data_IF_104882481187
#
_entry.id   IF_104882481187
#
_cell.length_a   1.000
_cell.length_b   1.000
_cell.length_c   1.000
_cell.angle_alpha   90.00
_cell.angle_beta   90.00
_cell.angle_gamma   90.00
#
_symmetry.space_group_name_H-M   'P 1'
#
loop_
_entity.id
_entity.type
_entity.pdbx_description
1 polymer ?
#
# COMPACT_ATOMS: atom_id res chain seq x y z
N UNK A 1 -17.32 16.30 -24.04
CA UNK A 1 -15.62 16.17 -23.06
C UNK A 1 -16.03 14.87 -22.27
N UNK A 2 -15.11 13.98 -23.11
CA UNK A 2 -15.34 11.93 -22.26
C UNK A 2 -14.40 12.52 -21.04
N UNK A 3 -14.74 12.18 -19.93
CA UNK A 3 -14.51 11.73 -18.90
C UNK A 3 -13.03 10.52 -19.07
N UNK A 4 -11.73 11.26 -18.96
CA UNK A 4 -10.48 10.66 -19.24
C UNK A 4 -10.52 9.75 -17.86
N UNK A 5 -10.56 8.22 -17.70
CA UNK A 5 -10.91 7.73 -16.64
C UNK A 5 -9.09 7.54 -16.04
N UNK A 6 -9.32 8.73 -14.90
CA UNK A 6 -8.15 8.36 -13.94
C UNK A 6 -7.50 6.97 -13.57
N UNK A 7 -6.18 6.55 -13.68
CA UNK A 7 -5.57 4.92 -13.74
C UNK A 7 -5.54 5.38 -11.46
N UNK A 8 -5.63 4.51 -11.04
CA UNK A 8 -6.03 3.75 -10.09
C UNK A 8 -4.62 3.01 -9.33
N UNK A 9 -3.57 4.07 -8.29
CA UNK A 9 -1.99 3.75 -8.17
C UNK A 9 -2.50 3.24 -6.47
N UNK A 10 -1.73 2.38 -5.94
CA UNK A 10 -1.80 2.37 -4.64
C UNK A 10 -0.14 2.23 -4.00
N UNK A 11 -0.27 2.77 -3.51
CA UNK A 11 1.18 2.87 -2.89
C UNK A 11 1.63 1.82 -1.43
N UNK A 12 2.25 0.98 -1.52
CA UNK A 12 2.77 -0.02 -0.80
C UNK A 12 3.93 0.93 0.62
N UNK A 13 4.22 0.43 1.68
CA UNK A 13 4.90 1.44 2.61
C UNK A 13 6.27 1.49 2.35
N UNK A 14 7.01 0.14 1.56
CA UNK A 14 8.10 0.11 1.41
C UNK A 14 8.68 0.78 0.17
N UNK A 15 7.77 1.13 -0.67
CA UNK A 15 7.90 2.36 -2.13
C UNK A 15 7.95 4.04 -1.40
N UNK A 16 7.90 4.28 0.03
CA UNK A 16 7.89 5.71 0.03
C UNK A 16 9.62 5.49 0.46
N UNK A 17 10.23 4.72 1.35
CA UNK A 17 12.07 4.63 0.53
C UNK A 17 12.44 5.19 -0.37
N UNK A 18 12.02 4.27 -1.26
CA UNK A 18 12.39 4.62 -2.45
C UNK A 18 12.01 5.86 -3.40
N UNK A 19 10.88 6.32 -3.09
CA UNK A 19 10.48 8.02 -3.91
C UNK A 19 11.22 8.83 -3.17
N UNK A 20 12.00 9.08 -1.77
CA UNK A 20 12.18 9.78 -1.12
C UNK A 20 14.01 9.35 -1.28
N UNK A 21 14.84 8.24 -1.47
CA UNK A 21 15.95 8.11 -1.61
C UNK A 21 16.07 8.29 -3.26
N UNK A 22 15.39 8.75 -4.15
CA UNK A 22 15.55 9.19 -5.42
C UNK A 22 14.91 10.32 -5.37
N UNK A 23 14.64 11.05 -4.58
CA UNK A 23 14.10 12.53 -4.80
C UNK A 23 12.31 12.77 -5.88
N UNK A 24 11.75 11.48 -5.95
CA UNK A 24 11.04 11.33 -7.04
C UNK A 24 9.53 12.88 -6.38
N UNK A 25 9.27 13.40 -7.43
CA UNK A 25 7.96 14.22 -6.91
C UNK A 25 6.75 12.97 -7.69
N UNK A 26 6.16 12.78 -7.18
CA UNK A 26 4.80 12.11 -7.41
C UNK A 26 3.87 13.38 -8.27
N UNK A 27 3.87 14.37 -7.93
CA UNK A 27 3.28 15.40 -8.70
C UNK A 27 3.58 15.07 -9.96
N UNK A 28 4.48 15.29 -10.13
CA UNK A 28 5.36 15.12 -11.65
C UNK A 28 5.29 13.71 -11.83
N UNK A 29 5.79 12.47 -11.76
CA UNK A 29 5.60 11.28 -12.06
C UNK A 29 4.25 10.66 -12.07
N UNK A 30 3.53 11.01 -11.25
CA UNK A 30 2.02 10.76 -11.31
C UNK A 30 1.13 12.11 -11.23
N UNK A 31 0.81 12.32 -12.32
CA UNK A 31 0.15 13.96 -12.18
C UNK A 31 -1.49 13.63 -11.83
N UNK A 32 -2.18 13.61 -10.82
CA UNK A 32 -3.44 13.97 -10.51
C UNK A 32 -4.42 13.97 -11.64
N UNK A 33 -4.23 14.98 -12.79
CA UNK A 33 -4.99 14.63 -13.89
C UNK A 33 -5.30 13.47 -14.83
N UNK A 34 -4.43 12.62 -14.59
CA UNK A 34 -4.39 11.01 -14.91
C UNK A 34 -4.31 10.30 -14.46
N UNK A 35 -4.22 10.30 -13.06
CA UNK A 35 -4.11 9.21 -11.76
C UNK A 35 -4.86 8.86 -10.33
N UNK A 36 -5.39 8.20 -9.88
CA UNK A 36 -5.63 8.74 -8.59
C UNK A 36 -4.52 7.79 -7.70
N UNK A 37 -4.32 8.34 -6.82
CA UNK A 37 -3.34 8.01 -5.42
C UNK A 37 -3.80 7.29 -4.33
N UNK A 38 -3.72 6.28 -3.89
CA UNK A 38 -4.12 5.82 -2.39
C UNK A 38 -3.21 4.93 -1.47
N UNK A 39 -3.08 4.26 -0.85
CA UNK A 39 -2.53 3.20 0.28
C UNK A 39 -3.69 2.77 1.35
N UNK A 40 -4.02 1.68 1.37
CA UNK A 40 -4.33 0.66 2.52
C UNK A 40 -4.13 1.38 4.39
N UNK A 41 -5.86 1.36 4.66
CA UNK A 41 -5.03 1.75 5.88
C UNK A 41 -3.96 0.92 7.11
N UNK A 42 -4.13 -0.39 6.52
CA UNK A 42 -2.63 -0.73 7.20
C UNK A 42 -0.85 -0.02 6.83
N UNK A 43 -1.23 0.55 5.54
CA UNK A 43 0.05 1.17 4.89
C UNK A 43 0.51 2.75 5.98
N UNK A 44 -1.03 3.08 6.25
CA UNK A 44 -1.42 4.50 6.95
C UNK A 44 -0.64 4.22 8.38
N UNK A 45 -1.01 3.24 8.85
CA UNK A 45 -0.35 2.54 10.25
C UNK A 45 1.15 2.56 10.15
N UNK A 46 1.20 1.74 9.38
CA UNK A 46 2.99 1.92 9.21
C UNK A 46 3.50 2.82 9.13
N UNK A 47 3.32 3.76 8.55
CA UNK A 47 3.64 4.87 8.11
C UNK A 47 3.80 6.03 9.22
N UNK A 48 2.76 5.90 10.40
CA UNK A 48 2.35 6.61 11.69
C UNK A 48 3.60 5.82 12.82
N UNK A 49 3.53 4.33 12.10
CA UNK A 49 4.46 3.84 13.12
C UNK A 49 6.12 4.08 13.11
N UNK A 50 6.77 4.68 12.32
CA UNK A 50 7.69 5.48 12.06
C UNK A 50 8.40 6.04 13.00
N UNK A 51 9.47 5.42 13.52
CA UNK A 51 10.25 6.41 15.19
C UNK A 51 10.88 7.47 14.26
N UNK A 52 10.73 8.23 14.54
CA UNK A 52 12.42 9.51 14.33
C UNK A 52 13.37 8.87 14.37
N UNK A 53 13.99 8.10 15.30
CA UNK A 53 14.95 7.48 15.31
C UNK A 53 14.94 5.90 14.91
N UNK A 54 15.64 5.30 13.78
CA UNK A 54 15.33 3.80 13.41
C UNK A 54 16.39 3.42 14.83
N UNK A 55 16.42 1.99 14.49
CA UNK A 55 17.15 0.89 16.05
C UNK A 55 18.95 0.72 15.47
N UNK A 56 19.09 1.39 13.98
CA UNK A 56 20.39 1.16 13.79
C UNK A 56 21.08 2.88 13.77
N UNK A 57 20.16 3.66 14.60
CA UNK A 57 20.23 5.66 14.40
C UNK A 57 20.16 6.26 13.10
N UNK A 58 19.59 5.93 12.33
CA UNK A 58 19.34 6.48 11.02
C UNK A 58 17.87 7.83 11.28
N UNK A 59 18.51 8.89 11.10
CA UNK A 59 17.31 10.13 11.24
C UNK A 59 16.35 9.42 10.21
N UNK A 60 14.52 9.12 10.53
CA UNK A 60 13.59 9.23 9.84
C UNK A 60 12.83 10.42 9.52
N UNK A 61 13.12 11.48 10.57
CA UNK A 61 13.05 12.78 9.90
C UNK A 61 12.61 13.67 8.91
N UNK A 62 13.22 13.54 7.71
CA UNK A 62 13.31 13.79 6.63
C UNK A 62 12.32 12.60 5.59
N UNK A 63 12.50 11.69 5.84
CA UNK A 63 11.64 10.24 5.17
C UNK A 63 10.09 10.72 5.63
N UNK A 64 9.85 10.80 7.00
CA UNK A 64 8.47 11.64 7.28
C UNK A 64 7.95 12.52 7.07
N UNK A 65 8.97 13.70 7.27
CA UNK A 65 8.43 15.26 6.30
C UNK A 65 8.41 14.88 4.85
N UNK A 66 9.29 13.76 4.10
CA UNK A 66 8.42 13.66 2.96
C UNK A 66 7.80 13.21 2.45
N UNK A 67 7.16 12.18 2.65
CA UNK A 67 6.09 11.12 3.45
C UNK A 67 4.79 12.07 3.14
N UNK A 68 4.33 13.04 4.35
CA UNK A 68 3.44 14.15 5.20
C UNK A 68 2.88 14.82 3.51
N UNK A 69 4.24 15.71 2.93
CA UNK A 69 4.38 16.65 2.49
C UNK A 69 3.64 15.94 0.94
N UNK A 70 4.23 14.74 0.60
CA UNK A 70 3.49 14.39 -0.56
C UNK A 70 2.13 13.65 -1.03
N UNK A 71 1.80 12.93 0.54
CA UNK A 71 0.15 12.50 0.78
C UNK A 71 -0.19 14.27 0.73
N UNK A 72 0.16 15.21 1.45
CA UNK A 72 -0.93 16.37 1.45
C UNK A 72 -1.12 17.02 -0.28
N UNK A 73 0.66 17.20 -0.54
CA UNK A 73 0.63 17.38 -2.13
C UNK A 73 -0.33 17.03 -3.29
N UNK A 74 -0.36 15.84 -3.46
CA UNK A 74 -1.07 14.64 -4.30
C UNK A 74 -2.37 14.48 -3.62
N UNK A 75 -3.53 14.65 -2.69
CA UNK A 75 -4.06 14.21 -2.15
C UNK A 75 -4.18 12.86 -2.07
N UNK A 76 -3.51 12.14 -1.73
CA UNK A 76 -3.30 10.92 -1.06
C UNK A 76 -4.20 10.36 -0.51
N UNK A 77 -5.47 9.37 -1.09
CA UNK A 77 -6.23 9.28 0.43
C UNK A 77 -6.17 7.63 0.98
N UNK A 78 -6.45 7.59 2.11
CA UNK A 78 -6.65 6.05 2.71
C UNK A 78 -7.86 5.53 2.19
N UNK A 79 -7.04 4.51 2.33
CA UNK A 79 -8.87 3.03 1.97
C UNK A 79 -8.38 2.33 3.02
N UNK A 80 -9.61 2.29 3.12
CA UNK A 80 -10.36 0.89 4.35
C UNK A 80 -11.41 0.01 3.59
N UNK A 81 -11.52 -1.14 4.30
CA UNK A 81 -12.86 -2.27 4.00
C UNK A 81 -13.38 -1.30 5.09
N UNK A 82 -15.26 -1.64 5.05
CA UNK A 82 -15.99 -1.27 5.84
C UNK A 82 -15.90 -2.68 6.75
N UNK A 83 -16.18 -2.01 8.41
CA UNK A 83 -15.97 -2.98 9.33
C UNK A 83 -16.27 -2.61 10.34
N UNK A 84 -16.46 -3.24 11.47
CA UNK A 84 -17.15 -3.37 12.98
C UNK A 84 -14.92 -3.06 13.53
N UNK A 85 -15.16 -2.41 14.85
CA UNK A 85 -14.42 -2.45 15.84
C UNK A 85 -13.65 -3.65 16.26
N UNK A 86 -11.98 -3.72 15.58
CA UNK A 86 -11.66 -4.98 16.17
C UNK A 86 -11.27 -5.06 17.66
N UNK A 87 -11.30 -6.04 18.19
CA UNK A 87 -10.91 -6.49 20.01
C UNK A 87 -10.34 -7.42 19.81
N UNK A 88 -9.38 -6.93 20.94
CA UNK A 88 -8.50 -7.12 21.98
C UNK A 88 -8.69 -8.72 22.43
N UNK A 89 -8.31 -9.86 22.86
CA UNK A 89 -8.43 -11.15 23.26
C UNK A 89 -9.75 -11.16 24.82
N UNK A 90 -9.10 -9.86 25.55
CA UNK A 90 -10.23 -8.72 26.55
C UNK A 90 -11.02 -8.13 26.22
N UNK A 91 -11.64 -8.17 25.39
CA UNK A 91 -12.59 -7.42 24.37
C UNK A 91 -12.83 -5.85 24.48
N UNK A 92 -11.51 -5.02 24.73
CA UNK A 92 -11.57 -3.76 24.76
C UNK A 92 -11.17 -3.83 22.86
N UNK A 93 -11.58 -2.11 22.70
CA UNK A 93 -10.71 -2.09 21.47
C UNK A 93 -9.48 -2.03 21.02
N UNK A 94 -9.26 -2.65 19.92
CA UNK A 94 -8.03 -2.70 19.89
C UNK A 94 -7.02 -1.30 18.80
N UNK A 95 -6.01 -0.78 19.45
CA UNK A 95 -5.58 0.21 19.80
C UNK A 95 -4.46 0.35 18.29
N UNK A 96 -5.31 -0.36 17.34
CA UNK A 96 -5.02 -0.48 15.77
C UNK A 96 -6.59 -0.72 15.28
N UNK A 97 -7.13 0.14 14.44
CA UNK A 97 -8.40 -0.59 13.62
C UNK A 97 -7.75 -0.41 11.99
N UNK A 98 -8.36 -1.24 11.58
CA UNK A 98 -7.62 -1.51 10.12
C UNK A 98 -9.14 -1.07 9.13
N UNK A 99 -10.60 -1.56 9.83
CA UNK A 99 -11.50 -1.46 9.16
C UNK A 99 -12.17 -0.25 9.45
N UNK A 100 -12.68 0.79 8.03
CA UNK A 100 -13.27 1.97 7.83
C UNK A 100 -14.66 2.15 8.55
N UNK A 101 -15.34 2.58 9.80
CA UNK A 101 -16.48 2.65 10.07
C UNK A 101 -17.38 3.41 8.93
N UNK A 102 -19.08 3.32 9.59
CA UNK A 102 -19.86 4.09 8.79
C UNK A 102 -19.37 5.29 8.06
N UNK A 103 -19.29 5.32 6.91
CA UNK A 103 -19.07 6.71 5.80
C UNK A 103 -17.44 6.37 5.12
N UNK A 104 -16.58 5.72 5.60
CA UNK A 104 -15.20 6.02 5.91
C UNK A 104 -14.60 4.71 5.26
N UNK A 105 -15.03 3.69 5.36
CA UNK A 105 -14.98 2.12 4.41
C UNK A 105 -15.81 1.56 3.01
N UNK A 106 -15.47 1.41 2.70
CA UNK A 106 -16.46 0.72 1.33
C UNK A 106 -16.19 -1.21 1.45
N UNK A 107 -17.33 -1.20 1.00
CA UNK A 107 -17.42 -2.64 0.76
C UNK A 107 -16.54 -3.33 -0.31
N UNK A 108 -16.17 -4.71 0.74
CA UNK A 108 -14.45 -5.33 -0.14
C UNK A 108 -15.61 -6.43 -1.36
N UNK A 109 -14.64 -5.91 -2.76
CA UNK A 109 -14.79 -6.29 -3.80
C UNK A 109 -14.98 -7.85 -3.67
N UNK A 110 -15.80 -8.44 -4.51
CA UNK A 110 -15.54 -9.94 -4.68
C UNK A 110 -14.05 -10.69 -5.32
N UNK A 111 -13.26 -9.97 -5.79
CA UNK A 111 -11.76 -10.12 -6.42
C UNK A 111 -11.33 -10.23 -4.66
N UNK A 112 -11.55 -9.56 -4.25
CA UNK A 112 -11.10 -9.17 -2.12
C UNK A 112 -11.38 -10.10 -1.81
N UNK A 113 -12.47 -10.78 -1.46
CA UNK A 113 -12.89 -11.97 -0.84
C UNK A 113 -12.88 -12.33 -0.82
N UNK A 114 -12.58 -13.22 -2.21
CA UNK A 114 -11.74 -14.26 -3.13
C UNK A 114 -10.22 -14.54 -2.29
N UNK A 115 -9.46 -13.38 -3.00
CA UNK A 115 -7.86 -13.23 -2.53
C UNK A 115 -8.35 -13.76 -0.60
N UNK A 116 -8.68 -13.11 0.56
CA UNK A 116 -8.67 -13.46 1.50
C UNK A 116 -8.86 -14.43 1.99
N UNK A 117 -9.88 -14.87 1.57
CA UNK A 117 -10.83 -16.25 1.50
C UNK A 117 -9.90 -17.43 1.00
N UNK A 118 -9.09 -17.11 0.34
CA UNK A 118 -7.65 -18.22 -0.77
C UNK A 118 -6.88 -19.16 0.73
N UNK A 119 -6.84 -20.04 0.91
CA UNK A 119 -5.98 -20.91 1.81
C UNK A 119 -4.91 -20.10 1.63
N UNK A 120 -3.96 -19.85 0.62
CA UNK A 120 -2.57 -19.27 0.71
C UNK A 120 -2.82 -18.26 1.45
N UNK A 121 -3.44 -17.48 1.45
CA UNK A 121 -3.03 -15.96 2.46
C UNK A 121 -3.98 -16.38 3.74
N UNK A 122 -4.70 -17.39 3.78
CA UNK A 122 -5.21 -17.30 4.91
C UNK A 122 -4.03 -18.25 6.03
N UNK A 123 -3.23 -19.09 4.95
CA UNK A 123 -1.82 -19.51 5.74
C UNK A 123 -1.03 -18.71 5.99
N UNK A 124 -0.20 -17.35 5.64
CA UNK A 124 0.18 -16.46 5.94
C UNK A 124 -0.11 -15.28 6.33
N UNK A 125 -1.37 -15.33 7.13
CA UNK A 125 -2.33 -14.40 8.13
C UNK A 125 -2.47 -14.92 9.44
N UNK A 126 -2.94 -16.45 9.41
CA UNK A 126 -3.39 -17.22 10.72
C UNK A 126 -2.24 -17.23 11.44
N UNK A 127 -2.47 -17.07 13.03
CA UNK A 127 -1.34 -17.70 14.11
C UNK A 127 -0.71 -16.49 14.00
N UNK A 128 -0.31 -15.62 13.39
CA UNK A 128 0.87 -14.14 13.37
C UNK A 128 0.80 -13.55 15.01
N UNK A 129 1.41 -12.94 15.43
CA UNK A 129 1.56 -12.35 16.58
C UNK A 129 1.47 -11.12 15.81
N UNK A 130 1.12 -10.18 17.25
CA UNK A 130 0.58 -8.43 16.64
C UNK A 130 2.14 -7.77 16.81
N UNK A 131 2.13 -7.11 15.96
CA UNK A 131 4.27 -6.48 15.96
C UNK A 131 3.81 -5.03 16.53
N UNK A 132 5.03 -4.70 17.40
CA UNK A 132 4.88 -3.27 17.29
C UNK A 132 4.08 -1.75 17.00
N UNK A 133 3.77 -2.18 15.80
CA UNK A 133 2.81 -1.68 14.73
C UNK A 133 1.29 -1.78 15.30
N UNK A 134 0.82 -2.79 16.14
CA UNK A 134 -0.23 -3.28 15.92
C UNK A 134 -0.92 -4.37 14.93
N UNK A 135 -0.44 -4.16 13.70
CA UNK A 135 -0.58 -4.87 12.59
C UNK A 135 0.14 -6.57 12.83
N UNK A 136 -0.09 -7.44 12.38
CA UNK A 136 0.31 -8.58 12.39
C UNK A 136 1.23 -8.31 11.03
N UNK A 137 2.15 -10.01 11.04
CA UNK A 137 2.90 -10.45 10.39
C UNK A 137 1.83 -10.60 8.46
N UNK A 138 2.36 -9.91 7.78
CA UNK A 138 1.99 -9.68 6.40
C UNK A 138 0.39 -9.44 6.57
N UNK A 139 -0.07 -8.61 7.12
CA UNK A 139 -0.84 -7.77 7.28
C UNK A 139 -1.01 -6.42 6.17
N UNK A 140 -0.17 -5.56 6.01
CA UNK A 140 -0.02 -4.87 5.53
C UNK A 140 -0.12 -5.27 3.72
N UNK A 141 1.15 -6.29 4.06
CA UNK A 141 0.94 -6.59 2.44
C UNK A 141 0.20 -7.43 1.64
N UNK A 142 -0.64 -8.26 2.84
CA UNK A 142 -1.58 -8.70 2.24
C UNK A 142 -3.04 -7.54 1.66
N UNK A 143 -2.76 -6.80 2.33
CA UNK A 143 -3.78 -5.31 1.82
C UNK A 143 -3.51 -4.49 0.58
N UNK A 144 -2.15 -4.59 0.37
CA UNK A 144 -1.47 -3.75 -0.81
C UNK A 144 -1.71 -4.79 -1.49
N UNK A 145 -1.26 -6.04 -1.68
CA UNK A 145 -1.78 -6.88 -2.88
C UNK A 145 -3.36 -7.40 -3.29
N UNK A 146 -3.89 -7.18 -2.12
CA UNK A 146 -5.36 -7.00 -2.71
C UNK A 146 -5.67 -6.29 -3.33
N UNK A 147 -5.19 -4.39 -3.68
CA UNK A 147 -5.45 -3.64 -4.40
C UNK A 147 -4.71 -3.80 -5.93
N UNK A 148 -3.97 -4.57 -6.21
CA UNK A 148 -3.31 -4.97 -6.99
C UNK A 148 -4.54 -5.98 -8.62
N UNK A 149 -5.91 -6.11 -7.52
CA UNK A 149 -6.59 -7.13 -8.52
C UNK A 149 -7.36 -5.85 -9.31
N UNK A 150 -7.61 -4.11 -8.85
CA UNK A 150 -8.19 -3.21 -9.62
C UNK A 150 -7.30 -2.21 -9.76
N UNK A 151 -6.37 -2.07 -9.25
CA UNK A 151 -5.17 -1.32 -9.53
C UNK A 151 -4.15 -1.39 -9.42
N UNK A 152 -3.15 -0.21 -9.88
CA UNK A 152 -1.56 -0.71 -10.09
C UNK A 152 -0.68 -0.49 -8.62
N UNK A 153 -0.28 -1.35 -8.15
CA UNK A 153 0.62 -1.84 -6.93
C UNK A 153 2.18 -1.08 -6.87
N UNK A 154 2.18 0.08 -6.73
CA UNK A 154 3.86 0.32 -6.27
C UNK A 154 4.50 -0.19 -5.35
N UNK A 155 5.57 -0.93 -5.06
CA UNK A 155 6.32 -1.53 -4.56
C UNK A 155 7.85 -1.66 -4.54
N UNK A 156 8.50 -1.45 -3.51
CA UNK A 156 10.09 -1.69 -3.19
C UNK A 156 10.28 -3.20 -3.08
N UNK A 157 9.56 -3.60 -2.71
CA UNK A 157 10.25 -5.39 -2.46
C UNK A 157 10.62 -5.95 -3.54
N UNK A 158 11.92 -6.80 -3.16
CA UNK A 158 12.10 -7.64 -3.93
C UNK A 158 11.52 -8.81 -4.90
N UNK A 159 11.13 -8.63 -5.88
CA UNK A 159 10.14 -9.54 -6.93
C UNK A 159 10.10 -11.15 -6.61
N UNK A 160 11.12 -11.21 -6.37
CA UNK A 160 11.19 -12.84 -5.49
C UNK A 160 10.92 -13.08 -4.18
N UNK A 161 10.84 -12.58 -3.85
CA UNK A 161 10.34 -12.38 -1.84
C UNK A 161 8.77 -12.99 -2.23
N UNK A 162 9.16 -13.96 -1.15
CA UNK A 162 7.55 -14.59 -0.90
C UNK A 162 7.13 -13.75 0.12
N UNK A 163 5.44 -13.57 0.05
CA UNK A 163 4.62 -13.21 0.76
C UNK A 163 3.34 -12.88 -0.06
N UNK A 164 2.44 -12.00 0.03
CA UNK A 164 1.09 -11.63 0.03
C UNK A 164 1.04 -10.96 -1.63
N UNK A 165 2.50 -10.15 -1.80
CA UNK A 165 2.84 -9.26 -3.22
C UNK A 165 3.00 -10.32 -4.50
N UNK A 166 4.08 -11.36 -3.47
CA UNK A 166 4.42 -12.04 -5.27
C UNK A 166 2.95 -13.27 -5.40
N UNK A 167 2.73 -13.72 -4.34
CA UNK A 167 1.17 -14.11 -4.69
C UNK A 167 0.55 -13.87 -5.33
N UNK A 168 0.21 -12.77 -5.36
CA UNK A 168 -1.12 -11.41 -6.57
C UNK A 168 -0.21 -11.33 -7.51
N UNK A 169 0.88 -11.06 -7.61
CA UNK A 169 1.66 -10.53 -9.05
C UNK A 169 1.46 -12.57 -9.90
N UNK A 170 1.44 -13.28 -9.25
CA UNK A 170 1.15 -14.37 -9.81
C UNK A 170 -0.38 -15.49 -9.89
N UNK A 171 -1.15 -14.33 -9.13
CA UNK A 171 -2.50 -14.29 -9.64
C UNK A 171 -2.96 -12.80 -10.53
N UNK A 172 -2.20 -12.78 -11.69
CA UNK A 172 -2.31 -10.96 -12.11
C UNK A 172 -2.54 -10.10 -12.12
N UNK A 173 -1.95 -9.85 -10.33
CA UNK A 173 -2.07 -8.44 -9.84
C UNK A 173 -1.64 -7.75 -10.61
N UNK A 174 -1.77 -6.67 -10.74
CA UNK A 174 -0.71 -5.78 -11.67
C UNK A 174 -0.37 -4.66 -10.29
N UNK A 175 1.22 -5.29 -10.70
CA UNK A 175 2.53 -5.13 -9.61
C UNK A 175 3.35 -4.36 -10.65
N UNK A 176 3.96 -3.34 -10.07
CA UNK A 176 4.76 -2.49 -10.28
C UNK A 176 5.96 -2.48 -9.46
N UNK A 177 7.15 -3.20 -9.89
CA UNK A 177 8.53 -3.15 -8.77
C UNK A 177 9.19 -2.19 -9.17
N UNK A 178 9.21 -1.41 -7.97
CA UNK A 178 9.66 -0.16 -7.79
C UNK A 178 11.26 -0.29 -8.77
N UNK A 179 11.96 -1.25 -8.20
CA UNK A 179 13.57 -1.82 -8.55
C UNK A 179 14.18 -1.66 -9.90
N UNK A 180 12.84 -2.52 -10.29
CA UNK A 180 12.96 -2.76 -12.27
C UNK A 180 12.70 -1.68 -12.64
N UNK A 181 11.72 -0.64 -11.92
CA UNK A 181 11.28 0.90 -12.94
C UNK A 181 12.43 1.66 -12.80
N UNK A 182 13.45 1.97 -11.73
CA UNK A 182 14.58 2.39 -12.12
C UNK A 182 15.50 2.08 -12.87
N UNK A 183 15.39 0.97 -13.60
CA UNK A 183 16.73 0.69 -14.59
C UNK A 183 16.12 0.82 -15.68
N UNK A 184 14.88 1.13 -15.92
CA UNK A 184 14.40 1.86 -17.22
C UNK A 184 14.53 3.15 -17.51
N UNK A 185 14.98 3.85 -17.07
CA UNK A 185 15.31 5.48 -17.66
C UNK A 185 14.20 6.10 -18.07
N UNK A 186 12.64 5.48 -17.85
CA UNK A 186 11.47 5.87 -18.11
C UNK A 186 10.91 6.94 -16.95
N UNK A 187 10.12 8.01 -17.29
CA UNK A 187 9.19 8.72 -15.97
C UNK A 187 8.77 7.58 -15.60
N UNK A 188 7.83 7.03 -14.11
CA UNK A 188 7.24 6.32 -13.56
C UNK A 188 5.71 6.49 -14.59
N UNK A 189 5.25 7.60 -14.96
CA UNK A 189 3.76 7.71 -15.45
C UNK A 189 4.19 7.15 -17.03
N UNK A 190 5.36 6.98 -17.66
CA UNK A 190 5.20 6.33 -18.80
C UNK A 190 5.56 4.94 -18.92
N UNK A 191 6.46 4.91 -17.62
CA UNK A 191 6.29 3.38 -17.43
C UNK A 191 5.19 2.12 -17.03
N UNK A 192 4.26 3.15 -16.24
CA UNK A 192 3.24 2.71 -16.26
C UNK A 192 2.33 2.64 -17.70
N UNK A 193 2.67 3.48 -18.19
CA UNK A 193 1.82 3.76 -19.81
C UNK A 193 1.80 2.26 -20.58
N UNK A 194 3.21 2.10 -20.45
CA UNK A 194 4.16 0.94 -21.15
C UNK A 194 3.91 -0.37 -20.77
N UNK A 195 3.59 -0.53 -19.86
CA UNK A 195 3.25 -1.87 -18.85
C UNK A 195 1.54 -1.75 -18.45
N UNK A 196 0.90 -1.30 -19.04
CA UNK A 196 -1.01 -1.56 -19.45
C UNK A 196 -0.91 -3.09 -19.13
N UNK A 197 -1.76 -3.13 -17.70
CA UNK A 197 -2.52 -4.29 -17.13
C UNK A 197 -3.87 -4.70 -17.56
#
# INVERSE_FOLDING_TARGET
MGIEMKQAVCIDCCAWNYFFDRGLDLSVELPKERFSIFMPREVEIEIAAIPDTSKNGTDNIPLKAYIYKTIHANQIQTTSVFGFATLEPDGTPSSVQTYGGFGQGTFQSDKGRGWYASQDVQSMLNGNSKRPTGLTRNQADAAVASHSFYSIVLTAEDRDKKGPIKLAANKNGKIIYLKVFGDSGLSLKNYISENIF
#
